data_IF_778224022471
#
_entry.id   IF_778224022471
#
_cell.length_a   1.000
_cell.length_b   1.000
_cell.length_c   1.000
_cell.angle_alpha   90.00
_cell.angle_beta   90.00
_cell.angle_gamma   90.00
#
_symmetry.space_group_name_H-M   'P 1'
#
loop_
_entity.id
_entity.type
_entity.pdbx_description
1 polymer ?
#
# COMPACT_ATOMS: atom_id res chain seq x y z
N UNK A 1 -24.85 -9.80 21.64
CA UNK A 1 -24.23 -9.07 22.54
C UNK A 1 -22.87 -8.94 22.07
N UNK A 2 -22.52 -8.33 21.32
CA UNK A 2 -20.89 -8.32 20.15
C UNK A 2 -20.83 -7.45 19.46
N UNK A 3 -20.99 -5.66 20.08
CA UNK A 3 -20.61 -4.36 19.56
C UNK A 3 -19.91 -3.54 20.91
N UNK A 4 -19.99 -4.33 21.93
CA UNK A 4 -19.30 -2.93 23.04
C UNK A 4 -17.44 -3.27 22.49
N UNK A 5 -16.98 -4.12 22.14
CA UNK A 5 -15.50 -4.76 22.36
C UNK A 5 -14.92 -3.38 21.06
N UNK A 6 -14.89 -2.35 20.13
CA UNK A 6 -14.48 -2.47 18.84
C UNK A 6 -14.40 -0.67 19.26
N UNK A 7 -15.16 -0.14 20.28
CA UNK A 7 -15.17 1.76 20.97
C UNK A 7 -14.07 1.74 21.84
N UNK A 8 -13.77 0.98 23.01
CA UNK A 8 -12.66 0.83 23.99
C UNK A 8 -11.50 0.84 23.07
N UNK A 9 -10.94 -0.06 21.79
CA UNK A 9 -9.91 -0.30 20.90
C UNK A 9 -9.23 1.14 20.67
N UNK A 10 -10.31 2.06 20.43
CA UNK A 10 -9.80 3.41 19.67
C UNK A 10 -9.26 4.15 20.49
N UNK A 11 -9.77 4.87 21.90
CA UNK A 11 -9.75 5.66 22.79
C UNK A 11 -8.13 5.17 23.56
N UNK A 12 -7.74 3.91 23.47
CA UNK A 12 -6.65 3.85 24.33
C UNK A 12 -5.25 3.77 23.32
N UNK A 13 -5.60 4.02 21.84
CA UNK A 13 -4.66 4.39 20.99
C UNK A 13 -4.28 5.65 21.13
N UNK A 14 -5.16 6.92 20.89
CA UNK A 14 -5.02 7.88 21.12
C UNK A 14 -4.05 8.44 22.34
N UNK A 15 -4.60 7.80 23.28
CA UNK A 15 -3.61 8.22 24.86
C UNK A 15 -2.08 7.98 24.30
N UNK A 16 -1.94 6.96 24.22
CA UNK A 16 -0.49 6.68 24.24
C UNK A 16 0.38 7.42 22.90
N UNK A 17 -0.47 7.93 21.60
CA UNK A 17 -0.10 8.21 20.66
C UNK A 17 0.06 10.00 21.11
N UNK A 18 -0.82 10.79 21.66
CA UNK A 18 -0.39 11.77 22.66
C UNK A 18 0.65 11.92 23.39
N UNK A 19 0.60 11.07 24.08
CA UNK A 19 1.37 10.75 25.39
C UNK A 19 3.22 10.92 24.77
N UNK A 20 3.28 9.61 23.99
CA UNK A 20 4.79 9.43 23.10
C UNK A 20 4.92 11.03 21.81
N UNK A 21 3.75 11.76 21.34
CA UNK A 21 3.95 12.81 20.67
C UNK A 21 4.43 14.16 21.55
N UNK A 22 3.57 14.31 22.96
CA UNK A 22 3.92 15.40 24.04
C UNK A 22 5.56 15.57 24.15
N UNK A 23 6.19 13.51 24.79
CA UNK A 23 7.35 13.17 24.84
C UNK A 23 8.52 13.72 24.28
N UNK A 24 7.94 13.51 23.05
CA UNK A 24 9.13 14.46 21.43
C UNK A 24 9.39 15.71 21.51
N UNK A 25 8.45 16.40 21.43
CA UNK A 25 8.62 17.61 21.12
C UNK A 25 8.85 18.42 22.44
N UNK A 26 8.78 17.59 23.51
CA UNK A 26 9.76 18.43 25.00
C UNK A 26 11.07 18.22 25.22
N UNK A 27 11.68 17.29 23.86
CA UNK A 27 12.68 17.07 23.74
C UNK A 27 14.06 17.60 22.72
N UNK A 28 13.11 18.06 22.08
CA UNK A 28 13.94 18.80 20.65
C UNK A 28 14.80 20.18 21.17
N UNK A 29 16.36 19.99 21.19
CA UNK A 29 17.16 20.54 21.13
C UNK A 29 17.20 21.99 21.44
N UNK A 30 16.20 22.60 20.11
CA UNK A 30 15.63 23.80 20.33
C UNK A 30 15.54 24.91 21.49
N UNK A 31 14.50 23.78 22.22
CA UNK A 31 13.84 24.31 23.04
C UNK A 31 14.29 24.64 23.97
N UNK A 32 15.33 23.39 24.46
CA UNK A 32 16.22 23.52 25.56
C UNK A 32 16.98 25.00 26.03
N UNK A 33 17.73 25.12 25.07
CA UNK A 33 18.75 26.74 25.00
C UNK A 33 18.49 27.55 25.40
N UNK A 34 17.04 28.06 24.96
CA UNK A 34 16.94 29.41 25.17
C UNK A 34 16.07 29.12 26.86
N UNK A 35 15.77 28.03 27.12
CA UNK A 35 14.59 27.61 28.34
C UNK A 35 16.00 27.61 29.55
N UNK A 36 16.71 26.92 29.15
CA UNK A 36 18.23 26.95 30.15
C UNK A 36 18.98 28.46 30.13
N UNK A 37 18.97 29.03 28.82
CA UNK A 37 19.58 30.73 29.30
C UNK A 37 18.70 31.53 30.27
N UNK A 38 17.71 31.46 30.02
CA UNK A 38 16.63 32.30 31.02
C UNK A 38 16.59 31.70 32.29
N UNK A 39 16.27 30.71 32.76
CA UNK A 39 16.29 30.25 34.08
C UNK A 39 18.31 30.36 34.53
N UNK A 40 18.88 29.90 33.89
CA UNK A 40 20.64 30.51 34.42
C UNK A 40 20.44 32.02 34.73
N UNK A 41 19.97 33.12 33.62
CA UNK A 41 19.57 34.81 33.90
C UNK A 41 19.16 34.84 35.21
N UNK A 42 17.45 33.93 35.55
CA UNK A 42 16.87 34.16 36.94
C UNK A 42 17.43 33.89 37.90
N UNK A 43 18.65 33.18 37.94
CA UNK A 43 19.38 31.96 38.67
C UNK A 43 20.22 33.06 39.17
N UNK A 44 21.07 33.90 38.04
CA UNK A 44 22.08 34.77 38.23
C UNK A 44 21.70 36.21 38.97
N UNK A 45 20.46 36.84 38.26
CA UNK A 45 19.34 37.37 39.27
C UNK A 45 18.85 38.59 40.70
N UNK A 46 18.85 36.19 40.98
CA UNK A 46 19.05 36.51 42.45
C UNK A 46 20.30 36.28 43.73
N UNK A 47 21.41 35.75 42.91
CA UNK A 47 22.73 35.34 43.36
C UNK A 47 23.51 36.42 43.56
N UNK A 48 23.35 37.58 42.69
CA UNK A 48 23.95 38.66 42.84
C UNK A 48 23.42 39.92 43.10
N UNK A 49 22.47 39.51 43.27
CA UNK A 49 21.38 40.82 44.33
C UNK A 49 20.81 42.18 43.86
N UNK A 50 21.00 41.65 42.42
CA UNK A 50 21.24 43.23 41.34
C UNK A 50 19.49 43.77 41.28
N UNK A 51 19.60 44.60 42.52
CA UNK A 51 17.62 45.15 42.50
C UNK A 51 17.82 46.99 41.57
N UNK A 52 17.89 46.35 40.29
CA UNK A 52 17.16 46.72 39.41
C UNK A 52 15.96 46.54 38.82
N UNK A 53 15.23 46.93 38.77
CA UNK A 53 13.35 47.06 38.54
C UNK A 53 13.35 46.99 36.79
N UNK A 54 14.42 47.44 36.05
CA UNK A 54 14.76 47.72 34.74
C UNK A 54 15.82 45.69 34.30
N UNK A 55 16.20 45.40 34.98
CA UNK A 55 16.98 44.29 34.49
C UNK A 55 15.78 43.38 35.19
N UNK A 56 15.40 43.29 35.88
CA UNK A 56 13.76 42.29 36.05
C UNK A 56 13.10 42.11 34.68
N UNK A 57 12.72 43.56 34.54
CA UNK A 57 11.54 43.38 33.29
C UNK A 57 12.43 42.88 32.33
N UNK A 58 13.73 43.39 31.83
CA UNK A 58 13.97 42.81 30.61
C UNK A 58 14.17 41.05 30.56
N UNK A 59 14.36 40.72 31.68
CA UNK A 59 14.25 39.09 32.12
C UNK A 59 13.13 38.36 31.85
N UNK A 60 11.86 39.04 32.11
CA UNK A 60 10.34 38.90 31.85
C UNK A 60 10.18 39.20 30.64
N UNK A 61 10.44 40.03 30.16
CA UNK A 61 10.08 40.51 28.67
C UNK A 61 10.74 39.23 28.21
N UNK A 62 12.04 39.22 27.88
CA UNK A 62 12.88 38.50 27.36
C UNK A 62 12.22 36.81 26.97
N UNK A 63 11.76 36.13 28.64
CA UNK A 63 10.69 35.38 28.93
C UNK A 63 9.53 35.11 27.56
N UNK A 64 8.79 36.55 28.04
CA UNK A 64 7.49 36.27 27.33
C UNK A 64 7.78 36.23 25.91
N UNK A 65 8.60 37.06 25.43
CA UNK A 65 9.08 37.50 24.02
C UNK A 65 9.34 36.26 23.33
N UNK A 66 9.96 35.15 24.17
CA UNK A 66 10.14 34.01 23.50
C UNK A 66 9.48 33.18 23.69
N UNK A 67 8.37 33.03 24.63
CA UNK A 67 7.13 32.48 24.98
C UNK A 67 6.02 32.53 23.79
N UNK A 68 6.19 34.13 23.51
CA UNK A 68 5.24 34.59 22.57
C UNK A 68 5.93 33.99 20.64
N UNK A 69 6.94 34.43 20.38
CA UNK A 69 7.34 33.38 19.54
C UNK A 69 7.14 32.44 19.16
N UNK A 70 7.28 31.67 20.16
CA UNK A 70 7.18 30.04 20.32
C UNK A 70 5.70 29.85 20.38
N UNK A 71 4.98 30.89 20.77
CA UNK A 71 3.24 30.40 20.29
C UNK A 71 2.91 30.46 19.09
N UNK A 72 3.54 31.98 18.45
CA UNK A 72 3.99 32.33 17.24
C UNK A 72 4.07 31.27 16.27
N UNK A 73 5.31 30.70 16.46
CA UNK A 73 5.30 29.74 15.15
C UNK A 73 4.32 27.92 15.57
N UNK A 74 4.00 27.65 16.74
CA UNK A 74 2.90 26.74 17.30
C UNK A 74 1.94 26.74 16.84
N UNK A 75 1.54 28.31 16.20
CA UNK A 75 0.22 28.57 15.23
C UNK A 75 0.63 28.54 14.36
N UNK A 76 1.82 29.30 13.35
CA UNK A 76 2.45 29.34 12.00
C UNK A 76 2.68 27.87 12.49
N UNK A 77 2.32 26.87 11.94
CA UNK A 77 2.77 25.26 11.87
C UNK A 77 4.07 25.31 10.47
N UNK A 78 4.78 25.50 11.09
CA UNK A 78 6.09 25.34 9.58
C UNK A 78 5.78 24.28 9.11
N UNK A 79 4.99 23.99 8.04
CA UNK A 79 4.89 23.27 6.77
C UNK A 79 5.85 22.36 6.94
N UNK A 80 7.11 22.37 6.76
CA UNK A 80 8.20 21.27 6.89
C UNK A 80 8.83 20.78 7.66
N UNK A 81 9.04 20.97 8.97
CA UNK A 81 8.37 20.03 10.10
C UNK A 81 7.67 19.17 10.19
N UNK A 82 6.56 19.20 10.05
CA UNK A 82 5.43 18.36 9.72
C UNK A 82 5.17 17.59 8.73
N UNK A 83 5.80 18.26 7.52
CA UNK A 83 6.30 17.21 6.49
C UNK A 83 7.63 16.29 6.84
N UNK A 84 8.92 16.92 7.59
CA UNK A 84 9.45 16.09 8.36
C UNK A 84 8.99 14.50 8.87
N UNK A 85 8.40 14.97 9.76
CA UNK A 85 7.77 14.00 10.59
C UNK A 85 6.77 12.84 10.53
N UNK A 86 5.68 14.11 9.04
CA UNK A 86 4.89 12.87 8.70
C UNK A 86 5.79 12.03 7.65
N UNK A 87 6.95 12.46 6.91
CA UNK A 87 7.44 11.50 6.08
C UNK A 87 8.17 10.51 6.79
N UNK A 88 9.11 10.96 7.79
CA UNK A 88 9.54 9.80 9.04
C UNK A 88 8.83 8.60 9.00
N UNK A 89 7.48 9.40 9.82
CA UNK A 89 6.14 7.97 10.23
C UNK A 89 5.79 7.35 9.44
N UNK A 90 5.45 7.42 8.24
CA UNK A 90 5.03 6.86 6.66
C UNK A 90 6.37 6.13 6.61
N UNK A 91 7.32 6.51 6.69
CA UNK A 91 9.10 5.71 6.15
C UNK A 91 8.83 4.20 7.39
N UNK A 92 8.67 4.28 8.55
CA UNK A 92 8.44 3.89 9.78
C UNK A 92 7.34 2.82 9.44
N UNK A 93 6.16 3.38 9.36
CA UNK A 93 4.99 2.68 9.02
C UNK A 93 4.81 1.51 7.82
N UNK A 94 5.82 1.88 6.96
CA UNK A 94 6.02 1.06 5.56
C UNK A 94 6.70 0.02 5.68
N UNK A 95 8.05 0.48 6.24
CA UNK A 95 9.46 -0.71 6.81
C UNK A 95 8.57 -1.57 8.09
N UNK A 96 7.66 -1.11 8.76
CA UNK A 96 7.15 -2.14 9.67
C UNK A 96 6.14 -2.82 9.24
N UNK A 97 5.44 -2.79 8.65
CA UNK A 97 4.62 -3.27 7.24
C UNK A 97 5.37 -4.44 6.47
N UNK A 98 6.05 -4.06 6.09
CA UNK A 98 7.59 -4.94 5.10
C UNK A 98 7.72 -6.18 5.80
N UNK A 99 8.35 -5.54 7.17
CA UNK A 99 9.08 -6.30 8.33
C UNK A 99 8.24 -7.38 8.64
N UNK A 100 6.54 -7.35 8.67
CA UNK A 100 5.56 -7.83 8.94
C UNK A 100 5.08 -8.94 8.18
N UNK A 101 5.48 -8.63 6.49
CA UNK A 101 5.14 -9.55 5.41
C UNK A 101 6.37 -10.21 5.55
N UNK A 102 7.32 -10.11 5.31
CA UNK A 102 8.58 -10.96 5.40
C UNK A 102 8.82 -11.37 6.41
N UNK A 103 8.49 -11.56 7.56
CA UNK A 103 8.29 -12.76 8.86
C UNK A 103 7.36 -13.71 8.29
N UNK A 104 5.95 -13.32 7.74
CA UNK A 104 5.07 -14.11 7.57
C UNK A 104 5.33 -15.30 6.35
N UNK A 105 5.87 -14.68 5.23
CA UNK A 105 6.66 -14.87 4.32
C UNK A 105 7.83 -16.37 4.96
N UNK A 106 8.22 -16.07 5.42
CA UNK A 106 9.32 -17.00 6.22
C UNK A 106 8.81 -18.05 7.19
N UNK A 107 8.20 -17.75 7.19
CA UNK A 107 6.57 -18.14 8.36
C UNK A 107 6.14 -19.52 7.63
N UNK A 108 5.46 -18.57 6.70
CA UNK A 108 4.73 -19.73 5.62
C UNK A 108 5.73 -20.66 4.82
N UNK A 109 6.63 -20.19 4.96
CA UNK A 109 7.64 -21.29 4.02
C UNK A 109 8.37 -21.86 4.65
N UNK A 110 8.04 -22.11 6.08
CA UNK A 110 9.09 -22.90 7.74
C UNK A 110 7.91 -23.58 7.98
N UNK A 111 6.73 -23.55 7.70
CA UNK A 111 5.93 -24.03 8.29
C UNK A 111 5.06 -25.65 7.77
N UNK A 112 5.35 -25.44 6.56
CA UNK A 112 5.16 -27.34 6.17
C UNK A 112 5.43 -27.46 4.53
N UNK A 113 4.85 -28.26 4.32
CA UNK A 113 5.56 -28.73 2.64
C UNK A 113 4.09 -27.67 1.73
N UNK A 114 3.72 -27.35 1.97
CA UNK A 114 2.44 -26.66 1.21
C UNK A 114 2.85 -24.95 1.06
N UNK A 115 3.59 -25.17 -0.82
CA UNK A 115 3.88 -23.71 -1.31
C UNK A 115 2.67 -22.78 -1.02
N UNK A 116 1.50 -23.21 -1.21
CA UNK A 116 0.70 -22.51 -1.92
C UNK A 116 0.05 -21.17 -1.11
N UNK A 117 -0.09 -21.35 0.44
CA UNK A 117 0.16 -20.35 1.27
C UNK A 117 1.17 -18.95 0.86
N UNK A 118 2.37 -19.73 0.91
CA UNK A 118 3.58 -18.60 0.35
C UNK A 118 3.06 -18.27 -1.00
N UNK A 119 2.89 -18.54 -1.95
CA UNK A 119 2.72 -17.96 -2.93
C UNK A 119 1.89 -17.24 -3.54
N UNK A 120 0.53 -17.49 -2.60
CA UNK A 120 -0.39 -16.47 -2.38
C UNK A 120 0.60 -15.09 -1.63
N UNK A 121 0.94 -15.15 -0.73
CA UNK A 121 1.15 -14.01 -0.23
C UNK A 121 2.22 -13.20 -0.85
N UNK A 122 3.01 -13.77 -2.03
CA UNK A 122 3.92 -12.94 -3.14
C UNK A 122 3.05 -12.65 -4.26
N UNK A 123 1.99 -13.31 -4.43
CA UNK A 123 1.59 -12.37 -5.38
C UNK A 123 0.27 -11.94 -5.33
N UNK A 124 -0.11 -11.66 -3.70
CA UNK A 124 -0.98 -10.39 -3.31
C UNK A 124 -0.17 -9.12 -3.44
N UNK A 125 1.55 -9.53 -2.79
CA UNK A 125 2.60 -8.52 -2.77
C UNK A 125 3.12 -7.77 -4.14
N UNK A 126 3.08 -8.75 -5.20
CA UNK A 126 2.88 -8.08 -6.47
C UNK A 126 2.04 -7.54 -6.90
N UNK A 127 0.79 -7.37 -6.94
CA UNK A 127 -0.32 -7.48 -7.18
C UNK A 127 -0.50 -5.48 -6.11
N UNK A 128 -0.01 -5.76 -5.17
CA UNK A 128 -0.19 -4.37 -4.52
C UNK A 128 0.51 -3.39 -5.25
N UNK A 129 1.66 -4.27 -5.24
CA UNK A 129 3.00 -3.43 -5.83
C UNK A 129 2.64 -2.58 -7.36
N UNK A 130 1.92 -3.41 -8.37
CA UNK A 130 1.78 -3.00 -9.90
C UNK A 130 0.55 -1.99 -9.03
N UNK A 131 -0.45 -2.37 -8.16
CA UNK A 131 -1.54 -0.82 -8.20
C UNK A 131 -0.97 -0.08 -7.90
N UNK A 132 -0.35 0.21 -6.57
CA UNK A 132 0.32 1.16 -6.69
C UNK A 132 1.62 2.00 -7.18
N UNK A 133 2.36 1.33 -8.56
CA UNK A 133 3.41 1.65 -9.08
C UNK A 133 2.56 2.38 -10.58
N UNK A 134 1.16 1.54 -10.80
CA UNK A 134 0.17 1.64 -11.37
C UNK A 134 -0.38 3.29 -11.46
N UNK A 135 0.60 4.91 -11.26
CA UNK A 135 -0.19 6.11 -11.58
C UNK A 135 -0.29 6.37 -12.77
N UNK A 136 -0.12 5.66 -13.55
CA UNK A 136 -0.49 5.90 -14.98
C UNK A 136 -2.28 5.94 -15.27
N UNK A 137 -2.81 5.35 -13.94
CA UNK A 137 -4.04 5.13 -14.54
C UNK A 137 -5.16 6.53 -13.87
N UNK A 138 -4.54 7.39 -13.24
CA UNK A 138 -4.72 8.70 -12.89
C UNK A 138 -5.37 9.61 -13.98
N UNK A 139 -4.97 9.27 -15.41
CA UNK A 139 -5.41 10.43 -16.48
C UNK A 139 -6.36 9.22 -16.84
N UNK A 140 -6.52 7.78 -17.12
CA UNK A 140 -7.87 7.16 -17.61
C UNK A 140 -9.22 7.02 -16.96
N UNK A 141 -9.44 6.91 -15.31
CA UNK A 141 -10.16 6.91 -14.39
C UNK A 141 -10.70 7.64 -13.94
N UNK A 142 -10.15 9.04 -13.92
CA UNK A 142 -10.64 10.10 -13.10
C UNK A 142 -10.14 9.84 -11.71
N UNK A 143 -10.10 10.92 -10.65
CA UNK A 143 -8.84 10.61 -9.78
C UNK A 143 -10.04 10.05 -8.61
N UNK A 144 -11.16 10.44 -8.52
CA UNK A 144 -12.09 9.70 -7.69
C UNK A 144 -12.19 8.55 -7.40
N UNK A 145 -12.36 7.52 -8.35
CA UNK A 145 -12.77 6.21 -8.50
C UNK A 145 -11.32 5.51 -8.62
N UNK A 146 -10.37 5.99 -8.84
CA UNK A 146 -8.89 5.40 -8.21
C UNK A 146 -8.11 5.11 -6.92
N UNK A 147 -9.35 6.58 -6.33
CA UNK A 147 -9.26 5.93 -4.54
C UNK A 147 -9.89 4.96 -3.97
N UNK A 148 -11.17 4.89 -4.52
CA UNK A 148 -12.13 4.14 -4.17
C UNK A 148 -11.15 2.46 -4.01
N UNK A 149 -10.89 2.28 -5.46
CA UNK A 149 -9.90 1.12 -6.35
C UNK A 149 -9.06 0.81 -4.96
N UNK A 150 -7.77 1.49 -5.04
CA UNK A 150 -6.59 1.49 -4.43
C UNK A 150 -6.99 1.46 -2.50
N UNK A 151 -7.59 2.27 -2.45
CA UNK A 151 -8.98 1.25 -0.81
C UNK A 151 -9.40 0.52 -0.94
N UNK A 152 -10.29 -0.59 -1.47
CA UNK A 152 -10.52 -1.49 -1.88
C UNK A 152 -9.59 -2.60 -2.17
N UNK A 153 -8.35 -2.68 -2.68
CA UNK A 153 -7.09 -3.05 -3.11
C UNK A 153 -6.72 -3.34 -1.73
N UNK A 154 -6.01 -2.44 -0.84
CA UNK A 154 -5.70 -2.58 0.30
C UNK A 154 -6.45 -2.82 1.58
N UNK A 155 -7.82 -3.18 1.51
CA UNK A 155 -8.58 -3.48 2.43
C UNK A 155 -8.50 -5.51 2.54
N UNK A 156 -8.91 -5.69 0.90
CA UNK A 156 -8.69 -6.95 0.06
C UNK A 156 -7.00 -7.46 0.54
N UNK A 157 -6.24 -7.11 0.36
CA UNK A 157 -4.71 -6.94 0.61
C UNK A 157 -4.43 -7.18 2.56
N UNK A 158 -5.33 -6.66 3.24
CA UNK A 158 -4.64 -6.85 4.51
C UNK A 158 -5.34 -7.72 5.14
N UNK A 159 -6.90 -8.29 4.57
CA UNK A 159 -7.60 -9.13 4.92
C UNK A 159 -7.34 -11.07 4.45
N UNK A 160 -6.58 -10.37 3.81
CA UNK A 160 -6.18 -11.78 2.73
C UNK A 160 -4.67 -12.46 3.32
N UNK A 161 -4.17 -11.16 3.64
CA UNK A 161 -2.74 -11.61 4.51
C UNK A 161 -2.91 -12.33 5.94
N UNK A 162 -3.84 -11.52 6.73
CA UNK A 162 -4.96 -12.33 7.99
C UNK A 162 -5.08 -13.48 8.05
N UNK A 163 -6.05 -14.12 6.90
CA UNK A 163 -6.56 -15.33 6.27
C UNK A 163 -5.24 -16.22 6.27
N UNK A 164 -4.17 -15.93 5.75
CA UNK A 164 -2.84 -16.42 5.26
C UNK A 164 -2.07 -16.43 6.76
N UNK A 165 -2.34 -16.19 7.95
CA UNK A 165 -1.72 -16.04 9.08
C UNK A 165 -2.58 -17.16 9.58
N UNK A 166 -4.24 -17.34 9.52
CA UNK A 166 -5.13 -18.09 10.11
C UNK A 166 -4.42 -19.38 9.53
N UNK A 167 -4.63 -19.60 8.07
CA UNK A 167 -3.87 -21.13 7.86
C UNK A 167 -2.56 -21.38 8.42
N UNK A 168 -1.72 -20.74 8.87
CA UNK A 168 -0.27 -20.66 9.83
C UNK A 168 -0.70 -21.78 10.90
N UNK A 169 -1.66 -21.36 12.02
CA UNK A 169 -2.62 -21.02 13.16
C UNK A 169 -3.11 -22.34 13.08
N UNK A 170 -3.83 -22.40 12.28
CA UNK A 170 -4.86 -23.99 11.69
C UNK A 170 -3.74 -24.83 11.44
N UNK A 171 -2.61 -24.72 10.80
CA UNK A 171 -1.58 -25.79 10.83
C UNK A 171 -0.77 -26.07 11.86
N UNK A 172 -0.58 -25.37 12.41
CA UNK A 172 0.24 -25.88 13.77
C UNK A 172 -0.20 -26.27 14.89
N UNK A 173 -2.09 -26.06 14.73
CA UNK A 173 -2.82 -26.38 15.57
C UNK A 173 -3.22 -27.76 15.62
N UNK A 174 -3.16 -28.45 14.09
CA UNK A 174 -3.88 -29.86 13.53
C UNK A 174 -2.57 -30.44 13.61
N UNK A 175 -0.96 -30.24 13.73
CA UNK A 175 0.12 -30.76 13.83
C UNK A 175 0.02 -31.41 15.31
N UNK A 176 -0.42 -30.26 15.92
CA UNK A 176 -0.37 -30.85 17.58
C UNK A 176 -1.67 -31.81 18.28
N UNK A 177 -2.61 -31.79 17.69
CA UNK A 177 -4.04 -33.03 17.88
C UNK A 177 -3.00 -34.24 17.78
N UNK A 178 -3.62 -35.40 18.30
CA UNK A 178 -3.04 -36.61 18.03
C UNK A 178 -4.14 -37.30 17.12
N UNK A 179 -5.41 -36.67 17.19
CA UNK A 179 -6.01 -37.87 16.71
C UNK A 179 -6.52 -36.96 15.29
N UNK A 180 -6.83 -38.34 14.34
CA UNK A 180 -7.37 -37.44 12.53
C UNK A 180 -8.57 -37.27 12.43
N UNK A 181 -9.55 -37.62 13.49
CA UNK A 181 -10.90 -37.20 13.35
C UNK A 181 -10.41 -35.19 14.27
N UNK A 182 -9.72 -35.08 15.00
CA UNK A 182 -9.71 -33.79 15.03
C UNK A 182 -8.63 -32.89 14.26
N UNK A 183 -8.14 -33.83 13.53
CA UNK A 183 -7.13 -32.90 12.53
C UNK A 183 -8.13 -32.42 11.35
N UNK A 184 -8.89 -33.36 10.89
CA UNK A 184 -9.64 -33.09 9.76
C UNK A 184 -10.50 -31.69 9.67
N UNK A 185 -11.18 -31.06 10.32
CA UNK A 185 -12.00 -29.79 10.52
C UNK A 185 -10.25 -28.37 10.12
N UNK A 186 -9.61 -28.85 10.87
CA UNK A 186 -8.70 -27.69 11.00
C UNK A 186 -8.23 -27.69 9.43
N UNK A 187 -7.89 -29.12 9.00
CA UNK A 187 -7.22 -29.15 7.53
C UNK A 187 -8.28 -28.41 6.62
N UNK A 188 -9.91 -28.57 6.64
CA UNK A 188 -10.92 -28.78 5.79
C UNK A 188 -10.90 -26.50 5.66
N UNK A 189 -10.84 -26.15 6.92
CA UNK A 189 -10.60 -25.04 7.66
C UNK A 189 -9.85 -23.96 6.46
N UNK A 190 -8.32 -24.60 7.05
CA UNK A 190 -7.01 -23.89 6.45
C UNK A 190 -7.53 -23.96 4.58
N UNK A 191 -7.99 -25.48 4.48
CA UNK A 191 -8.12 -25.50 2.36
C UNK A 191 -9.07 -24.12 2.03
N UNK A 192 -10.15 -23.96 2.83
CA UNK A 192 -11.16 -23.44 2.70
C UNK A 192 -10.54 -21.66 2.54
N UNK A 193 -10.22 -21.47 3.30
CA UNK A 193 -8.95 -20.23 3.47
C UNK A 193 -8.04 -19.49 2.44
N UNK A 194 -7.37 -20.76 2.25
CA UNK A 194 -6.18 -20.93 1.11
C UNK A 194 -6.86 -20.92 -0.39
N UNK A 195 -7.64 -21.28 -0.52
CA UNK A 195 -8.45 -21.09 -1.87
C UNK A 195 -9.37 -19.54 -2.06
N UNK A 196 -10.05 -19.45 -0.85
CA UNK A 196 -10.91 -18.02 -0.53
C UNK A 196 -9.88 -16.98 -1.02
N UNK A 197 -8.33 -16.75 -0.60
CA UNK A 197 -7.30 -16.06 -0.99
C UNK A 197 -6.82 -16.38 -2.18
N UNK A 198 -6.59 -16.96 -2.66
CA UNK A 198 -6.22 -17.70 -3.69
C UNK A 198 -7.52 -16.96 -5.52
N UNK A 199 -8.60 -17.09 -5.11
CA UNK A 199 -9.50 -16.41 -5.48
C UNK A 199 -9.19 -14.57 -5.66
N UNK A 200 -9.63 -14.41 -4.62
CA UNK A 200 -9.05 -13.03 -4.31
C UNK A 200 -8.11 -12.53 -5.28
N UNK A 201 -6.66 -12.90 -5.12
CA UNK A 201 -5.38 -12.79 -6.06
C UNK A 201 -6.26 -12.64 -7.39
N UNK A 202 -6.92 -13.66 -7.83
CA UNK A 202 -7.38 -13.98 -9.22
C UNK A 202 -7.94 -13.01 -9.43
N UNK A 203 -9.13 -12.35 -8.65
CA UNK A 203 -10.29 -10.93 -8.72
C UNK A 203 -9.60 -9.80 -9.00
N UNK A 204 -8.24 -9.54 -8.33
CA UNK A 204 -7.83 -8.70 -8.21
C UNK A 204 -7.07 -8.02 -9.33
N UNK A 205 -6.12 -9.64 -10.41
CA UNK A 205 -5.24 -9.85 -11.24
C UNK A 205 -6.06 -9.37 -12.69
N UNK A 206 -7.62 -9.83 -12.39
CA UNK A 206 -8.61 -9.48 -13.59
C UNK A 206 -8.94 -7.95 -13.70
N UNK A 207 -9.12 -7.32 -12.45
CA UNK A 207 -9.15 -5.95 -11.99
C UNK A 207 -8.27 -5.07 -12.65
N UNK A 208 -7.13 -5.47 -12.19
CA UNK A 208 -5.43 -5.03 -12.94
C UNK A 208 -5.69 -5.15 -14.52
N UNK A 209 -6.21 -5.84 -14.97
CA UNK A 209 -5.46 -5.99 -16.56
C UNK A 209 -6.24 -5.93 -16.99
N UNK A 210 -7.64 -5.52 -16.66
CA UNK A 210 -9.03 -4.46 -17.35
C UNK A 210 -8.83 -3.17 -16.94
N UNK A 211 -7.67 -2.84 -16.14
CA UNK A 211 -7.85 -1.58 -16.16
C UNK A 211 -6.62 -1.07 -17.12
N UNK A 212 -5.73 -2.06 -17.36
CA UNK A 212 -4.21 -1.54 -17.95
C UNK A 212 -5.00 -1.70 -19.79
N UNK A 213 -6.00 -2.76 -20.00
CA UNK A 213 -6.72 -2.46 -21.52
C UNK A 213 -7.34 -1.42 -21.55
N UNK A 214 -7.95 -0.85 -20.61
CA UNK A 214 -8.84 0.82 -20.90
C UNK A 214 -8.05 1.93 -21.02
N UNK A 215 -6.44 1.59 -20.59
CA UNK A 215 -5.47 2.48 -20.47
C UNK A 215 -4.76 2.56 -22.45
N UNK A 216 -4.68 1.27 -22.67
CA UNK A 216 -3.90 0.98 -23.56
C UNK A 216 -4.66 0.84 -25.06
N UNK A 217 -5.76 1.00 -24.84
CA UNK A 217 -6.77 0.74 -26.01
C UNK A 217 -6.82 -0.40 -26.77
N UNK A 218 -6.49 -1.41 -26.04
CA UNK A 218 -5.89 -2.95 -26.87
C UNK A 218 -7.31 -3.54 -27.33
N UNK A 219 -8.62 -3.25 -26.89
CA UNK A 219 -9.69 -3.19 -27.29
C UNK A 219 -9.74 -3.44 -29.10
N UNK A 220 -9.44 -1.68 -29.52
CA UNK A 220 -8.97 -1.28 -30.49
C UNK A 220 -8.22 -2.00 -31.46
N UNK A 221 -7.04 -2.29 -31.01
CA UNK A 221 -5.66 -3.26 -31.51
C UNK A 221 -6.44 -4.73 -31.65
N UNK A 222 -6.73 -5.31 -30.99
CA UNK A 222 -7.42 -6.72 -31.31
C UNK A 222 -8.03 -6.91 -32.70
N UNK A 223 -8.68 -5.64 -32.70
CA UNK A 223 -9.94 -5.70 -33.58
C UNK A 223 -8.96 -5.49 -34.99
N UNK A 224 -8.19 -4.46 -34.76
CA UNK A 224 -7.12 -3.96 -36.17
C UNK A 224 -6.48 -4.94 -36.37
N UNK A 225 -5.70 -5.79 -36.11
CA UNK A 225 -5.05 -7.13 -36.35
C UNK A 225 -5.68 -7.94 -36.84
N UNK A 226 -7.28 -8.63 -35.98
CA UNK A 226 -8.21 -8.86 -36.76
C UNK A 226 -8.44 -8.80 -38.21
N UNK A 227 -8.50 -7.80 -38.07
CA UNK A 227 -9.43 -7.23 -39.70
C UNK A 227 -8.22 -7.14 -41.12
N UNK A 228 -6.62 -6.80 -40.44
CA UNK A 228 -5.59 -7.01 -41.19
C UNK A 228 -5.60 -8.54 -41.92
N UNK A 229 -6.13 -9.28 -40.69
CA UNK A 229 -6.12 -11.29 -40.93
C UNK A 229 -6.70 -10.84 -41.61
N UNK A 230 -7.84 -10.70 -42.16
CA UNK A 230 -9.23 -10.94 -43.13
C UNK A 230 -8.73 -10.36 -44.28
N UNK A 231 -8.40 -9.26 -44.09
CA UNK A 231 -8.55 -8.66 -45.99
C UNK A 231 -6.72 -9.39 -46.13
N UNK A 232 -5.59 -9.85 -45.81
CA UNK A 232 -5.03 -10.53 -46.44
C UNK A 232 -5.23 -11.88 -46.39
N UNK A 233 -6.03 -12.73 -46.30
CA UNK A 233 -6.97 -13.92 -46.42
C UNK A 233 -7.60 -13.58 -48.02
N UNK A 234 -8.14 -12.48 -47.47
CA UNK A 234 -9.71 -11.94 -48.75
C UNK A 234 -8.20 -11.56 -49.88
N UNK A 235 -7.43 -10.71 -50.27
CA UNK A 235 -6.55 -10.68 -51.11
C UNK A 235 -5.29 -12.39 -51.20
N UNK A 236 -5.57 -12.93 -50.66
CA UNK A 236 -4.81 -14.20 -50.93
C UNK A 236 -6.08 -15.11 -51.99
N UNK A 237 -7.24 -15.12 -51.76
CA UNK A 237 -7.82 -15.84 -52.30
C UNK A 237 -8.40 -15.48 -53.53
N UNK A 238 -8.15 -14.23 -53.61
CA UNK A 238 -8.46 -13.30 -55.19
C UNK A 238 -7.30 -14.15 -55.55
N UNK A 239 -5.82 -13.42 -55.30
CA UNK A 239 -4.72 -14.56 -55.88
C UNK A 239 -4.80 -15.87 -56.79
N UNK A 240 -5.68 -16.41 -55.28
CA UNK A 240 -5.62 -17.59 -56.03
C UNK A 240 -6.60 -18.04 -57.03
N UNK A 241 -7.97 -17.17 -57.12
CA UNK A 241 -9.25 -16.96 -57.88
C UNK A 241 -7.99 -16.79 -59.32
N UNK A 242 -7.27 -15.69 -59.50
CA UNK A 242 -7.13 -15.05 -60.87
C UNK A 242 -5.98 -16.04 -61.17
N UNK A 243 -4.70 -16.99 -60.20
CA UNK A 243 -3.72 -18.35 -60.94
C UNK A 243 -4.85 -18.68 -61.50
N UNK A 244 -5.99 -19.87 -61.02
CA UNK A 244 -7.13 -20.60 -61.51
C UNK A 244 -7.41 -20.09 -62.56
N UNK A 245 -7.56 -18.88 -62.48
CA UNK A 245 -8.01 -18.08 -64.58
C UNK A 245 -7.03 -17.58 -65.26
N UNK A 246 -6.24 -17.64 -65.07
CA UNK A 246 -5.04 -17.91 -65.73
C UNK A 246 -4.44 -18.95 -66.56
N UNK A 247 -4.83 -20.29 -65.75
CA UNK A 247 -4.21 -21.59 -66.08
C UNK A 247 -5.93 -22.00 -67.08
N UNK A 248 -6.99 -21.67 -66.64
CA UNK A 248 -7.82 -22.20 -68.10
C UNK A 248 -7.45 -21.49 -69.16
N UNK A 249 -7.13 -20.32 -69.20
CA UNK A 249 -7.28 -19.63 -70.00
C UNK A 249 -6.01 -19.92 -71.10
N UNK A 250 -4.92 -20.31 -70.45
CA UNK A 250 -4.22 -21.13 -70.93
C UNK A 250 -4.46 -22.58 -71.59
N UNK A 251 -4.89 -23.28 -70.89
CA UNK A 251 -5.76 -24.36 -71.52
C UNK A 251 -6.92 -24.77 -72.59
N UNK A 252 -7.83 -23.10 -72.63
CA UNK A 252 -8.61 -22.99 -73.70
C UNK A 252 -7.65 -22.46 -74.66
N UNK A 253 -6.29 -22.11 -74.39
CA UNK A 253 -5.62 -21.11 -76.28
C UNK A 253 -5.04 -22.52 -76.66
N UNK A 254 -4.32 -23.39 -75.64
CA UNK A 254 -3.51 -24.51 -76.28
C UNK A 254 -4.86 -25.63 -76.77
N UNK A 255 -6.16 -25.89 -76.08
CA UNK A 255 -7.30 -26.14 -76.80
C UNK A 255 -7.43 -25.61 -78.32
N UNK A 256 -7.55 -24.36 -78.70
CA UNK A 256 -7.64 -23.83 -80.03
C UNK A 256 -6.54 -23.47 -80.75
N UNK A 257 -5.49 -24.29 -80.91
CA UNK A 257 -4.03 -24.19 -82.33
C UNK A 257 -4.44 -25.78 -82.15
#
# INVERSE_FOLDING_TARGET
MKTRNALTKNRLDESRWKRRYLFKLLAHPVCLVPFLVGLTDVMALWTFDISSGAALFAGIAALLFSAGFFLTRLTTGDPTLVRQVTQRLQAEAVAEREKHLDDLDRRLTEADRDPRPEKCLRDLRALAKAFEQGHAWDGALGGRPTVDILAGVDKLFRQSVLSLEKTLDLGYAAQQLATEAARTPLQQQRERLIDEVAKSIHQLGKVLAGIQSLESGTEHQEGELAAIRQELDQSLEVARRVKKRIASLDEDIDAKV
#
